data_IF_524774205431
#
_entry.id   IF_524774205431
#
_cell.length_a   1.000
_cell.length_b   1.000
_cell.length_c   1.000
_cell.angle_alpha   90.00
_cell.angle_beta   90.00
_cell.angle_gamma   90.00
#
_symmetry.space_group_name_H-M   'P 1'
#
loop_
_entity.id
_entity.type
_entity.pdbx_description
1 polymer ?
#
# COMPACT_ATOMS: atom_id res chain seq x y z
N UNK A 1 3.99 5.79 -19.45
CA UNK A 1 5.33 6.55 -18.84
C UNK A 1 5.14 5.55 -17.62
N UNK A 2 5.52 4.42 -17.35
CA UNK A 2 6.01 3.81 -16.09
C UNK A 2 7.71 3.88 -15.68
N UNK A 3 8.24 4.36 -16.22
CA UNK A 3 9.51 4.23 -16.07
C UNK A 3 10.02 5.56 -15.41
N UNK A 4 9.30 6.45 -14.83
CA UNK A 4 10.09 7.27 -14.12
C UNK A 4 9.98 7.16 -11.97
N UNK A 5 9.75 5.52 -12.45
CA UNK A 5 9.59 5.66 -10.80
C UNK A 5 10.63 3.99 -10.35
N UNK A 6 11.37 3.90 -10.84
CA UNK A 6 12.60 3.12 -10.67
C UNK A 6 13.49 3.64 -9.46
N UNK A 7 14.08 5.08 -9.59
CA UNK A 7 14.56 6.02 -8.79
C UNK A 7 14.20 6.55 -8.07
N UNK A 8 12.77 6.97 -7.47
CA UNK A 8 12.50 7.65 -6.40
C UNK A 8 12.65 7.57 -5.52
N UNK A 9 13.35 7.64 -4.06
CA UNK A 9 13.21 7.76 -2.95
C UNK A 9 11.97 7.85 -2.36
N UNK A 10 11.46 7.33 -1.02
CA UNK A 10 10.28 6.71 -0.53
C UNK A 10 9.91 7.92 -0.26
N UNK A 11 10.41 9.45 -0.06
CA UNK A 11 10.17 10.33 0.72
C UNK A 11 9.67 11.28 -0.41
N UNK A 12 10.26 10.79 -1.98
CA UNK A 12 9.55 11.52 -3.34
C UNK A 12 8.72 11.44 -3.45
N UNK A 13 8.10 10.27 -3.25
CA UNK A 13 6.81 9.35 -3.51
C UNK A 13 6.11 9.94 -2.33
N UNK A 14 5.86 9.86 -1.13
CA UNK A 14 5.29 10.67 -0.22
C UNK A 14 4.48 12.31 -0.73
N UNK A 15 5.86 12.84 -0.90
CA UNK A 15 5.42 14.20 -1.39
C UNK A 15 4.74 14.30 -3.03
N UNK A 16 5.20 13.36 -3.90
CA UNK A 16 4.38 13.56 -4.95
C UNK A 16 2.73 13.25 -4.44
N UNK A 17 2.90 11.76 -3.61
CA UNK A 17 1.05 11.68 -2.73
C UNK A 17 0.01 12.42 -2.38
N UNK A 18 1.05 13.32 -1.47
CA UNK A 18 0.58 14.64 -0.71
C UNK A 18 0.13 15.64 -1.89
N UNK A 19 1.15 16.00 -2.72
CA UNK A 19 0.49 16.66 -3.57
C UNK A 19 -0.37 16.53 -4.38
N UNK A 20 -1.09 15.36 -4.44
CA UNK A 20 -2.44 14.68 -5.04
C UNK A 20 -3.56 15.18 -4.18
N UNK A 21 -3.30 15.21 -3.14
CA UNK A 21 -4.38 15.36 -2.27
C UNK A 21 -5.51 16.46 -2.20
N UNK A 22 -6.60 16.01 -1.83
CA UNK A 22 -7.63 17.72 -1.98
C UNK A 22 -6.48 18.70 -0.73
N UNK A 23 -6.64 19.49 -0.94
CA UNK A 23 -6.34 21.08 -0.26
C UNK A 23 -6.53 20.51 1.06
N UNK A 24 -7.93 20.42 1.79
CA UNK A 24 -8.47 20.68 2.40
C UNK A 24 -8.58 18.71 3.26
N UNK A 25 -7.23 17.71 3.19
CA UNK A 25 -7.21 16.54 3.25
C UNK A 25 -6.43 16.75 5.03
N UNK A 26 -7.29 16.27 5.83
CA UNK A 26 -6.48 16.14 7.43
C UNK A 26 -5.63 15.52 7.71
N UNK A 27 -4.82 15.66 8.50
CA UNK A 27 -3.85 14.89 9.05
C UNK A 27 -3.73 13.70 8.68
N UNK A 28 -5.15 12.80 9.92
CA UNK A 28 -5.38 11.59 9.60
C UNK A 28 -5.76 10.93 7.88
N UNK A 29 -6.06 11.95 7.14
CA UNK A 29 -6.39 11.07 5.66
C UNK A 29 -5.38 11.48 5.02
N UNK A 30 -4.10 12.27 4.98
CA UNK A 30 -2.98 12.21 5.05
C UNK A 30 -1.83 11.05 5.18
N UNK A 31 -1.86 10.27 6.85
CA UNK A 31 -1.35 9.74 7.34
C UNK A 31 -2.13 8.13 6.70
N UNK A 32 -3.34 7.59 6.99
CA UNK A 32 -4.02 6.71 5.66
C UNK A 32 -3.33 6.49 4.44
N UNK A 33 -3.53 7.44 3.72
CA UNK A 33 -2.72 7.18 2.29
C UNK A 33 -1.69 6.73 2.17
N UNK A 34 -0.85 7.45 3.17
CA UNK A 34 0.59 6.94 2.88
C UNK A 34 1.13 5.97 3.70
N UNK A 35 -0.04 5.23 4.63
CA UNK A 35 -0.13 3.91 5.44
C UNK A 35 -0.51 2.80 3.94
N UNK A 36 -1.71 2.84 3.04
CA UNK A 36 -2.23 2.04 2.06
C UNK A 36 -0.87 2.02 1.20
N UNK A 37 -0.70 2.87 0.60
CA UNK A 37 0.85 2.88 0.03
C UNK A 37 1.43 2.06 -0.08
N UNK A 38 1.88 2.43 1.14
CA UNK A 38 3.16 1.68 2.03
C UNK A 38 2.95 -0.15 1.85
N UNK A 39 1.63 -0.32 2.48
CA UNK A 39 1.37 -1.39 2.46
C UNK A 39 1.17 -2.74 0.91
N UNK A 40 1.02 -1.49 -0.02
CA UNK A 40 0.58 -1.99 -1.68
C UNK A 40 2.24 -2.56 -1.89
N UNK A 41 3.00 -1.52 -1.54
CA UNK A 41 4.82 -1.83 -1.89
C UNK A 41 5.33 -3.14 -1.13
N UNK A 42 4.58 -3.22 -0.02
CA UNK A 42 5.38 -3.96 0.48
C UNK A 42 4.54 -5.56 -0.03
N UNK A 43 3.25 -5.72 0.05
CA UNK A 43 2.68 -6.87 -0.29
C UNK A 43 3.57 -6.92 -2.44
N UNK A 44 3.83 -6.24 -3.52
CA UNK A 44 4.23 -5.95 -4.25
C UNK A 44 5.80 -6.65 -4.61
N UNK A 45 6.61 -6.52 -3.27
CA UNK A 45 7.72 -6.58 -2.84
C UNK A 45 7.94 -8.62 -2.61
N UNK A 46 6.58 -8.96 -1.84
CA UNK A 46 6.42 -10.49 -1.00
C UNK A 46 6.05 -11.31 -2.31
N UNK A 47 5.11 -10.29 -3.16
CA UNK A 47 4.76 -11.01 -4.58
C UNK A 47 6.06 -11.21 -5.08
N UNK A 48 7.30 -10.27 -5.40
CA UNK A 48 8.18 -10.38 -6.18
C UNK A 48 9.36 -11.29 -5.56
N UNK A 49 8.89 -11.45 -3.98
CA UNK A 49 10.01 -12.63 -3.63
C UNK A 49 9.50 -14.16 -3.77
N UNK A 50 8.22 -14.40 -4.22
CA UNK A 50 7.53 -15.47 -4.19
C UNK A 50 6.48 -15.68 -3.16
N UNK A 51 6.26 -14.92 -2.23
CA UNK A 51 5.84 -15.43 -0.70
C UNK A 51 4.27 -14.55 -0.54
N UNK A 52 3.82 -14.59 -1.67
CA UNK A 52 2.16 -14.89 -2.10
C UNK A 52 1.67 -16.01 -1.62
N UNK A 53 0.15 -15.89 -0.98
CA UNK A 53 -0.74 -16.89 -0.77
C UNK A 53 -1.88 -17.26 -2.27
N UNK A 54 -1.85 -18.60 -1.68
CA UNK A 54 -3.10 -19.65 -2.95
C UNK A 54 -3.84 -18.91 -2.65
N UNK A 55 -4.90 -19.01 -3.44
CA UNK A 55 -6.37 -18.52 -2.93
C UNK A 55 -6.93 -19.90 -2.03
N UNK A 56 -6.63 -21.17 -1.82
CA UNK A 56 -6.80 -21.71 -0.84
C UNK A 56 -6.70 -21.39 1.00
N UNK A 57 -4.88 -21.03 0.39
CA UNK A 57 -4.81 -20.20 1.97
C UNK A 57 -5.49 -19.07 2.25
N UNK A 58 -6.04 -18.26 1.48
CA UNK A 58 -6.62 -17.09 1.99
C UNK A 58 -7.73 -17.05 2.10
N UNK A 59 -8.62 -18.54 1.52
CA UNK A 59 -9.95 -18.42 1.70
C UNK A 59 -10.14 -19.29 3.05
N UNK A 60 -9.14 -19.95 3.69
CA UNK A 60 -8.74 -20.07 5.63
C UNK A 60 -8.77 -19.13 6.40
N UNK A 61 -8.05 -17.93 5.69
CA UNK A 61 -7.74 -16.80 6.79
C UNK A 61 -9.13 -15.69 6.75
N UNK A 62 -10.10 -15.82 5.99
CA UNK A 62 -11.24 -14.83 5.66
C UNK A 62 -12.09 -14.74 6.93
N UNK A 63 -12.23 -15.83 7.88
CA UNK A 63 -13.32 -16.22 8.71
C UNK A 63 -12.38 -15.11 9.82
N UNK A 64 -11.11 -15.09 10.33
CA UNK A 64 -10.25 -14.47 11.30
C UNK A 64 -10.26 -12.91 10.65
N UNK A 65 -10.76 -12.66 9.85
CA UNK A 65 -10.72 -11.14 9.28
C UNK A 65 -12.05 -10.48 10.02
N UNK A 66 -12.56 -11.45 9.80
CA UNK A 66 -14.14 -10.73 9.80
C UNK A 66 -14.68 -10.60 11.06
N UNK A 67 -13.77 -11.67 12.06
CA UNK A 67 -14.01 -11.43 13.76
C UNK A 67 -12.99 -10.60 14.52
N UNK A 68 -12.22 -9.49 13.39
CA UNK A 68 -11.29 -8.49 14.01
C UNK A 68 -11.62 -6.97 13.42
N UNK A 69 -12.74 -7.12 12.96
CA UNK A 69 -13.11 -5.57 12.23
C UNK A 69 -14.53 -5.22 12.95
#
# INVERSE_FOLDING_TARGET
>A
MFWHNMLMTAKAHVLELVQKLPEGASYEQIAREIELVAGIREAQEQIARGEGMTVEEVLKQIPSWIIKS
#
